data_IF_449876442183
#
_entry.id   IF_449876442183
#
_cell.length_a   1.000
_cell.length_b   1.000
_cell.length_c   1.000
_cell.angle_alpha   90.00
_cell.angle_beta   90.00
_cell.angle_gamma   90.00
#
_symmetry.space_group_name_H-M   'P 1'
#
loop_
_entity.id
_entity.type
_entity.pdbx_description
1 polymer ?
#
# COMPACT_ATOMS: atom_id res chain seq x y z
N UNK A 1 5.43 19.47 -26.20
CA UNK A 1 5.68 18.12 -25.62
C UNK A 1 4.69 17.58 -25.46
N UNK A 2 3.37 16.78 -26.00
CA UNK A 2 2.05 16.51 -25.22
C UNK A 2 2.41 15.47 -24.89
N UNK A 3 2.27 14.98 -23.50
CA UNK A 3 1.84 13.89 -22.97
C UNK A 3 1.20 12.80 -23.17
N UNK A 4 1.05 12.06 -24.13
CA UNK A 4 0.08 11.06 -24.75
C UNK A 4 -1.02 11.14 -23.52
N UNK A 5 -1.84 11.42 -23.86
CA UNK A 5 -3.04 11.16 -22.67
C UNK A 5 -3.71 9.67 -22.68
N UNK A 6 -2.50 8.90 -21.85
CA UNK A 6 -3.05 7.45 -21.72
C UNK A 6 -4.35 7.27 -21.50
N UNK A 7 -5.13 7.26 -22.83
CA UNK A 7 -6.65 6.47 -22.79
C UNK A 7 -6.95 5.45 -21.79
N UNK A 8 -7.56 5.63 -20.40
CA UNK A 8 -7.97 4.49 -19.81
C UNK A 8 -8.70 3.15 -20.63
N UNK A 9 -7.92 2.20 -20.50
CA UNK A 9 -8.83 0.87 -21.15
C UNK A 9 -10.08 0.73 -20.66
N UNK A 10 -10.98 0.14 -22.10
CA UNK A 10 -12.06 0.20 -21.92
C UNK A 10 -13.57 -0.47 -20.78
N UNK A 11 -12.51 -1.17 -20.08
CA UNK A 11 -12.95 -1.62 -18.74
C UNK A 11 -13.18 -1.02 -17.30
N UNK A 12 -12.03 0.14 -17.46
CA UNK A 12 -11.31 1.14 -16.72
C UNK A 12 -12.10 2.20 -16.89
N UNK A 13 -12.69 2.64 -18.37
CA UNK A 13 -13.43 3.60 -18.31
C UNK A 13 -15.01 3.61 -17.75
N UNK A 14 -15.09 1.87 -18.27
CA UNK A 14 -16.62 2.17 -18.09
C UNK A 14 -16.85 1.52 -16.22
N UNK A 15 -15.98 1.16 -15.32
CA UNK A 15 -15.49 1.35 -13.99
C UNK A 15 -16.40 2.49 -13.02
N UNK A 16 -15.27 4.12 -14.26
CA UNK A 16 -15.00 5.30 -13.70
C UNK A 16 -16.34 6.12 -14.73
N UNK A 17 -17.61 5.53 -15.40
CA UNK A 17 -18.44 6.17 -15.77
C UNK A 17 -19.68 5.11 -14.34
N UNK A 18 -19.95 4.37 -13.86
CA UNK A 18 -20.45 3.81 -12.84
C UNK A 18 -19.83 4.60 -11.66
N UNK A 19 -19.08 5.60 -11.34
CA UNK A 19 -18.88 6.19 -10.23
C UNK A 19 -19.29 7.76 -9.91
N UNK A 20 -19.44 7.94 -8.72
CA UNK A 20 -19.90 9.37 -8.48
C UNK A 20 -19.00 10.27 -9.33
N UNK A 21 -19.09 11.32 -9.59
CA UNK A 21 -17.94 12.26 -10.08
C UNK A 21 -17.27 12.97 -9.11
N UNK A 22 -17.19 12.85 -7.47
CA UNK A 22 -16.05 13.60 -6.65
C UNK A 22 -15.01 11.66 -6.59
N UNK A 23 -15.99 10.61 -6.72
CA UNK A 23 -15.10 9.89 -6.94
C UNK A 23 -14.07 9.37 -8.16
N UNK A 24 -14.46 9.51 -9.34
CA UNK A 24 -14.35 9.14 -10.44
C UNK A 24 -12.77 10.05 -10.88
N UNK A 25 -12.09 11.54 -9.95
CA UNK A 25 -10.81 11.92 -10.23
C UNK A 25 -10.41 11.47 -9.27
N UNK A 26 -10.54 10.87 -7.98
CA UNK A 26 -9.87 10.04 -7.24
C UNK A 26 -9.31 8.38 -7.70
N UNK A 27 -10.07 8.05 -8.51
CA UNK A 27 -10.22 6.78 -9.79
C UNK A 27 -9.29 6.68 -10.58
N UNK A 28 -9.68 8.06 -11.37
CA UNK A 28 -8.33 8.43 -12.49
C UNK A 28 -6.88 8.41 -12.26
N UNK A 29 -6.85 8.87 -10.86
CA UNK A 29 -5.51 9.08 -10.13
C UNK A 29 -5.07 7.79 -10.06
N UNK A 30 -5.53 6.14 -9.45
CA UNK A 30 -5.42 5.13 -9.15
C UNK A 30 -5.15 4.38 -10.49
N UNK A 31 -5.87 4.87 -11.32
CA UNK A 31 -6.22 3.92 -12.80
C UNK A 31 -4.24 4.54 -13.57
N UNK A 32 -4.28 5.89 -13.57
CA UNK A 32 -3.06 5.92 -14.11
C UNK A 32 -1.66 5.52 -13.43
N UNK A 33 -1.67 5.96 -11.77
CA UNK A 33 0.00 4.69 -11.49
C UNK A 33 -0.37 3.46 -11.61
N UNK A 34 -1.69 3.28 -11.63
CA UNK A 34 -1.14 1.59 -11.75
C UNK A 34 -1.31 1.26 -13.49
N UNK A 35 -1.48 2.00 -14.29
CA UNK A 35 -1.20 2.08 -15.79
C UNK A 35 0.61 2.77 -16.18
N UNK A 36 1.41 3.40 -14.91
CA UNK A 36 2.12 4.33 -15.79
C UNK A 36 3.30 3.05 -16.06
N UNK A 37 3.07 1.67 -15.38
CA UNK A 37 4.29 0.82 -15.97
C UNK A 37 3.34 -0.42 -16.39
N UNK A 38 2.98 -0.40 -17.99
CA UNK A 38 2.15 -0.74 -18.54
C UNK A 38 2.77 -2.66 -18.50
N UNK A 39 3.58 -2.27 -18.35
CA UNK A 39 4.45 -4.10 -18.73
C UNK A 39 5.14 -4.53 -17.11
N UNK A 40 4.80 -3.79 -15.95
CA UNK A 40 4.53 -4.47 -14.52
C UNK A 40 3.89 -5.20 -14.21
N UNK A 41 3.94 -6.05 -13.37
CA UNK A 41 3.28 -6.97 -12.60
C UNK A 41 2.25 -6.11 -12.04
N UNK A 42 1.10 -6.46 -11.73
CA UNK A 42 -0.08 -5.47 -10.63
C UNK A 42 0.33 -5.93 -9.09
N UNK A 43 0.77 -7.38 -8.96
CA UNK A 43 1.46 -7.34 -7.42
C UNK A 43 2.56 -6.40 -6.81
N UNK A 44 3.36 -5.85 -7.57
CA UNK A 44 4.80 -5.16 -6.77
C UNK A 44 3.80 -3.36 -7.33
N UNK A 45 3.10 -3.27 -8.09
CA UNK A 45 2.57 -1.88 -8.25
C UNK A 45 1.62 -1.88 -7.47
N UNK A 46 0.93 -2.16 -6.71
CA UNK A 46 0.02 -2.16 -5.89
C UNK A 46 0.32 -2.56 -4.48
N UNK A 47 1.61 -2.90 -4.47
CA UNK A 47 2.43 -2.60 -2.79
C UNK A 47 3.35 -1.63 -2.81
N UNK A 48 3.02 -0.27 -4.24
CA UNK A 48 3.62 0.91 -3.66
C UNK A 48 2.30 2.16 -3.62
N UNK A 49 1.23 1.39 -3.87
CA UNK A 49 0.43 2.01 -3.66
C UNK A 49 -1.06 1.30 -2.71
N UNK A 50 -0.82 0.28 -2.23
CA UNK A 50 -1.72 0.04 -1.43
C UNK A 50 -1.04 -0.28 0.04
N UNK A 51 -0.96 0.43 1.30
CA UNK A 51 -0.58 -0.02 2.74
C UNK A 51 0.49 -1.62 3.24
N UNK A 52 0.90 -2.49 3.40
CA UNK A 52 1.44 -3.47 4.18
C UNK A 52 1.46 -4.45 2.83
N UNK A 53 0.49 -5.47 3.46
CA UNK A 53 -0.60 -6.45 2.83
C UNK A 53 -1.85 -6.11 1.31
N UNK A 54 -2.41 -5.35 1.97
CA UNK A 54 -3.66 -4.90 1.64
C UNK A 54 -4.07 -5.55 -0.11
N UNK A 55 -2.81 -4.91 -1.24
CA UNK A 55 -2.87 -5.38 -2.20
C UNK A 55 -2.79 -6.64 -2.66
N UNK A 56 -1.84 -7.71 -1.42
CA UNK A 56 -1.78 -9.05 -1.77
C UNK A 56 -2.95 -9.77 -1.58
N UNK A 57 -3.56 -9.16 -0.54
CA UNK A 57 -4.76 -9.86 0.11
C UNK A 57 -5.92 -9.76 -1.11
N UNK A 58 -5.86 -8.39 -1.44
CA UNK A 58 -7.26 -8.28 -2.68
C UNK A 58 -6.70 -9.13 -4.16
N UNK A 59 -5.51 -8.99 -4.66
CA UNK A 59 -5.69 -9.88 -5.50
C UNK A 59 -5.88 -11.52 -5.45
N UNK A 60 -5.60 -11.85 -3.77
CA UNK A 60 -5.79 -13.11 -3.46
C UNK A 60 -7.49 -13.51 -3.68
N UNK A 61 -8.35 -12.37 -3.19
CA UNK A 61 -9.81 -12.15 -3.16
C UNK A 61 -10.36 -11.83 -4.50
N UNK A 62 -9.25 -11.45 -5.34
CA UNK A 62 -9.87 -11.05 -7.01
C UNK A 62 -9.37 -12.81 -7.09
N UNK A 63 -9.19 -13.48 -7.22
CA UNK A 63 -8.35 -14.81 -7.93
C UNK A 63 -7.84 -14.44 -8.80
N UNK A 64 -6.69 -13.26 -8.74
CA UNK A 64 -5.79 -12.79 -9.90
C UNK A 64 -4.39 -13.27 -9.15
N UNK A 65 -3.45 -13.90 -10.03
CA UNK A 65 -2.24 -14.05 -10.28
C UNK A 65 -1.30 -12.87 -9.75
N UNK A 66 -0.29 -12.89 -8.86
CA UNK A 66 0.13 -11.47 -8.91
C UNK A 66 0.87 -10.85 -9.80
N UNK A 67 1.33 -11.69 -10.71
CA UNK A 67 2.10 -11.36 -12.09
C UNK A 67 0.68 -11.04 -13.23
N UNK A 68 -0.44 -11.13 -12.76
CA UNK A 68 -1.76 -10.55 -13.84
C UNK A 68 -1.34 -8.77 -14.41
N UNK A 69 -2.12 -8.70 -15.41
CA UNK A 69 -1.73 -7.35 -15.75
C UNK A 69 -2.63 -6.39 -15.48
N UNK A 70 -2.31 -5.13 -15.63
CA UNK A 70 -3.60 -4.16 -15.12
C UNK A 70 -4.60 -4.24 -16.47
N UNK A 71 -4.06 -4.52 -17.49
CA UNK A 71 -5.22 -4.44 -19.08
C UNK A 71 -6.08 -5.56 -19.18
N UNK A 72 -5.58 -6.58 -18.21
CA UNK A 72 -6.44 -7.75 -17.63
C UNK A 72 -7.69 -7.68 -16.99
N UNK A 73 -7.85 -6.63 -16.01
CA UNK A 73 -8.71 -6.08 -15.37
C UNK A 73 -9.71 -6.02 -15.86
N UNK A 74 -11.28 -6.73 -15.66
CA UNK A 74 -12.68 -6.46 -15.47
C UNK A 74 -12.67 -4.95 -14.85
N UNK A 75 -14.06 -4.38 -15.24
CA UNK A 75 -14.80 -3.21 -14.90
C UNK A 75 -15.12 -3.41 -12.88
N UNK A 76 -15.52 -4.57 -13.37
CA UNK A 76 -15.73 -4.95 -11.59
C UNK A 76 -14.48 -5.06 -11.02
N UNK A 77 -13.40 -5.51 -11.41
CA UNK A 77 -12.26 -5.66 -10.82
C UNK A 77 -11.53 -4.24 -10.35
N UNK A 78 -11.86 -3.57 -11.44
CA UNK A 78 -11.58 -2.28 -11.08
C UNK A 78 -12.41 -1.25 -10.19
N UNK A 79 -13.53 -1.76 -9.82
CA UNK A 79 -14.73 -0.99 -8.84
C UNK A 79 -14.08 -1.21 -7.90
N UNK A 80 -14.03 -2.97 -7.64
CA UNK A 80 -13.54 -3.82 -6.13
C UNK A 80 -11.91 -2.85 -5.74
N UNK A 81 -10.90 -2.97 -6.52
CA UNK A 81 -9.54 -2.63 -6.20
C UNK A 81 -9.78 -1.14 -5.79
N UNK A 82 -10.82 0.03 -6.64
CA UNK A 82 -11.20 1.43 -5.57
C UNK A 82 -11.52 0.93 -4.41
N UNK A 83 -12.98 0.41 -4.34
CA UNK A 83 -13.25 0.00 -3.04
C UNK A 83 -12.05 -0.12 -1.74
N UNK A 84 -11.43 -0.87 -2.78
CA UNK A 84 -10.38 -1.52 -1.35
C UNK A 84 -9.55 -0.31 -1.53
N UNK A 85 -8.91 0.47 -2.06
CA UNK A 85 -7.94 1.32 -1.91
C UNK A 85 -8.55 2.62 -1.60
N UNK A 86 -10.06 3.00 -1.41
CA UNK A 86 -10.52 3.99 -0.67
C UNK A 86 -10.32 3.62 0.87
N UNK A 87 -10.76 2.38 0.75
CA UNK A 87 -11.11 1.70 2.30
C UNK A 87 -9.44 2.13 3.18
N UNK A 88 -8.32 1.64 2.72
CA UNK A 88 -7.33 2.16 3.00
C UNK A 88 -6.81 3.11 3.02
N UNK A 89 -7.24 4.41 2.21
CA UNK A 89 -7.03 5.36 2.38
C UNK A 89 -7.72 6.79 2.68
N UNK A 90 -9.05 6.22 2.84
CA UNK A 90 -10.25 6.78 4.10
C UNK A 90 -9.42 6.12 5.65
N UNK A 91 -8.78 5.52 6.04
CA UNK A 91 -8.20 5.13 7.16
C UNK A 91 -7.48 6.15 7.71
N UNK A 92 -7.05 6.99 8.60
CA UNK A 92 -5.78 7.85 8.89
C UNK A 92 -5.17 6.87 9.53
N UNK A 93 -4.12 6.45 8.60
CA UNK A 93 -2.90 5.61 9.02
C UNK A 93 -2.36 5.36 10.59
N UNK A 94 -3.00 4.67 11.40
CA UNK A 94 -2.76 4.34 12.24
C UNK A 94 -2.27 3.08 12.25
N UNK A 95 -1.07 3.10 11.58
CA UNK A 95 -0.03 2.02 11.33
C UNK A 95 1.11 2.05 10.95
N UNK A 96 1.39 2.94 11.30
CA UNK A 96 3.12 3.93 11.98
C UNK A 96 3.98 2.57 12.40
N UNK A 97 3.47 0.91 12.35
CA UNK A 97 5.11 0.14 12.05
C UNK A 97 5.85 0.56 11.09
N UNK A 98 6.18 1.83 11.13
CA UNK A 98 7.91 1.59 10.71
C UNK A 98 8.62 0.77 11.98
N UNK A 99 8.84 -0.46 12.11
CA UNK A 99 9.61 -0.99 12.60
C UNK A 99 11.21 -0.38 12.22
N UNK A 100 11.73 0.43 12.76
CA UNK A 100 12.95 0.58 12.41
C UNK A 100 14.04 -0.37 13.09
N UNK A 101 14.29 -1.09 12.34
CA UNK A 101 15.60 -2.06 12.77
C UNK A 101 16.70 -0.82 12.68
N UNK A 102 17.25 -0.43 14.14
CA UNK A 102 18.35 0.07 14.47
C UNK A 102 17.91 0.99 15.08
N UNK A 103 18.28 0.59 16.78
CA UNK A 103 18.38 1.85 18.04
C UNK A 103 17.63 1.69 19.68
N UNK A 104 18.91 1.21 20.12
CA UNK A 104 18.07 1.40 21.51
C UNK A 104 17.22 0.44 22.36
N UNK A 105 17.85 -0.59 22.66
CA UNK A 105 18.09 -1.38 23.93
C UNK A 105 18.05 -0.24 24.87
N UNK A 106 16.65 0.04 25.55
CA UNK A 106 16.33 0.14 26.80
C UNK A 106 16.28 -0.77 27.61
N UNK A 107 18.12 -1.13 28.45
CA UNK A 107 17.58 -2.14 29.68
C UNK A 107 16.86 -0.87 30.75
N UNK A 108 15.91 -1.19 31.14
CA UNK A 108 15.13 -0.84 32.32
C UNK A 108 15.85 -2.07 33.49
N UNK A 109 16.78 -2.11 34.07
CA UNK A 109 16.92 -3.04 35.04
C UNK A 109 17.25 -2.03 36.19
N UNK A 110 16.49 -1.84 37.09
CA UNK A 110 16.49 -1.16 38.61
C UNK A 110 17.90 -0.97 39.49
N UNK A 111 18.50 -0.13 39.02
CA UNK A 111 19.67 -0.12 39.60
C UNK A 111 19.58 0.40 41.57
N UNK A 112 20.02 -1.25 41.83
CA UNK A 112 19.51 -1.13 43.60
C UNK A 112 20.57 -0.02 44.45
N UNK A 113 20.18 0.16 45.98
CA UNK A 113 21.00 1.22 46.44
C UNK A 113 22.55 1.34 46.62
N UNK A 114 23.27 2.00 46.26
CA UNK A 114 24.69 2.01 46.60
C UNK A 114 25.21 1.61 48.10
N UNK A 115 25.46 0.40 48.50
CA UNK A 115 26.23 -0.14 49.23
C UNK A 115 27.63 0.58 49.10
N UNK A 116 28.30 0.71 49.95
CA UNK A 116 29.93 0.99 50.48
C UNK A 116 30.49 0.07 50.50
N UNK A 117 31.85 0.32 50.56
CA UNK A 117 33.34 -0.67 50.62
C UNK A 117 33.34 -1.90 50.01
N UNK A 118 34.44 -2.11 49.36
CA UNK A 118 36.06 -1.13 49.56
C UNK A 118 36.88 -1.92 48.52
N UNK A 119 37.78 -1.93 48.26
CA UNK A 119 39.26 -3.40 47.56
C UNK A 119 40.07 -3.83 48.54
N UNK A 120 40.52 -5.26 48.46
CA UNK A 120 42.15 -5.54 48.90
C UNK A 120 41.68 -7.03 48.73
N UNK A 121 42.55 -7.94 47.69
CA UNK A 121 43.29 -9.05 48.27
C UNK A 121 44.18 -9.10 46.99
N UNK A 122 45.63 -8.87 47.28
CA UNK A 122 46.29 -9.73 48.27
C UNK A 122 46.92 -11.14 47.21
#
# INVERSE_FOLDING_TARGET
MSRPVRSLPAAAAAARDALPAPDAAAFERLASSVLASPGAALGPVLRAQLPGVAGVRWLRTAGLAPTARAGSLTAEQWSSLYSCWRSTAAAPTAGGTSVRRGGGRTSAHGHAPGALAAPRWH
#
